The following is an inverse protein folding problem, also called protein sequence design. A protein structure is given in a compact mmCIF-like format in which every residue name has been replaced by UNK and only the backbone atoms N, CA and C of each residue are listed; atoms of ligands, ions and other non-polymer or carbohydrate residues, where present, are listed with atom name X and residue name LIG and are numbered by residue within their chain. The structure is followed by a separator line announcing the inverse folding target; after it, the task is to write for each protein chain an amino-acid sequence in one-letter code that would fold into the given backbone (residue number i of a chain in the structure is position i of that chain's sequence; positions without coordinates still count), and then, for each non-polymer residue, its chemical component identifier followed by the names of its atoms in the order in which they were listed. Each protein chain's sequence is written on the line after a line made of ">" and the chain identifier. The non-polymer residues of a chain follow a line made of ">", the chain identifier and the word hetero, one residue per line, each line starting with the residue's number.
data_IF_345556445654
#
_entry.id   IF_345556445654
#
_cell.length_a   1.000
_cell.length_b   1.000
_cell.length_c   1.000
_cell.angle_alpha   90.00
_cell.angle_beta   90.00
_cell.angle_gamma   90.00
#
_symmetry.space_group_name_H-M   'P 1'
#
loop_
_entity.id
_entity.type
_entity.pdbx_description
1 polymer ?
#
# COMPACT_ATOMS: atom_id res chain seq x y z
N UNK A 1 -36.20 11.18 -36.18
CA UNK A 1 -35.41 10.31 -34.92
C UNK A 1 -33.90 10.36 -35.87
N UNK A 2 -32.66 11.06 -35.84
CA UNK A 2 -31.67 10.46 -36.37
C UNK A 2 -30.46 10.08 -35.20
N UNK A 3 -30.26 9.00 -35.25
CA UNK A 3 -29.19 8.85 -34.50
C UNK A 3 -27.73 9.02 -35.26
N UNK A 4 -27.36 9.84 -34.85
CA UNK A 4 -25.80 10.54 -35.14
C UNK A 4 -24.71 9.19 -34.96
N UNK A 5 -24.16 9.22 -35.97
CA UNK A 5 -23.23 7.89 -35.87
C UNK A 5 -22.33 8.09 -34.87
N UNK A 6 -21.96 6.85 -34.13
CA UNK A 6 -20.73 6.80 -33.04
C UNK A 6 -19.34 7.12 -33.54
N UNK A 7 -18.58 7.99 -33.14
CA UNK A 7 -17.54 7.97 -32.79
C UNK A 7 -16.75 7.14 -32.41
N UNK A 8 -16.43 6.25 -33.33
CA UNK A 8 -15.55 5.38 -33.27
C UNK A 8 -13.90 5.25 -32.94
N UNK A 9 -13.17 4.76 -32.15
CA UNK A 9 -11.77 4.85 -31.88
C UNK A 9 -11.24 5.86 -31.30
N UNK A 10 -11.55 5.57 -29.95
CA UNK A 10 -10.53 6.40 -29.10
C UNK A 10 -9.68 5.41 -28.82
N UNK A 11 -8.23 5.73 -29.19
CA UNK A 11 -7.12 4.64 -28.94
C UNK A 11 -7.43 3.76 -27.35
N UNK A 12 -7.08 2.84 -27.73
CA UNK A 12 -6.84 1.85 -26.32
C UNK A 12 -5.66 2.47 -25.02
N UNK A 13 -5.67 3.37 -24.49
CA UNK A 13 -4.83 3.34 -23.85
C UNK A 13 -4.33 2.55 -22.74
N UNK A 14 -2.95 2.40 -22.99
CA UNK A 14 -2.38 1.41 -22.04
C UNK A 14 -1.60 1.84 -20.97
N UNK A 15 -1.36 1.62 -19.90
CA UNK A 15 -0.48 1.66 -18.77
C UNK A 15 1.16 1.33 -19.59
N UNK A 16 0.98 0.65 -20.22
CA UNK A 16 2.29 0.68 -20.35
C UNK A 16 3.22 1.26 -21.54
N UNK A 17 1.71 2.10 -22.41
CA UNK A 17 2.64 3.43 -23.23
C UNK A 17 3.08 4.96 -22.22
N UNK A 18 2.96 4.45 -21.15
CA UNK A 18 3.98 5.93 -20.20
C UNK A 18 4.85 5.62 -19.57
N UNK A 19 5.77 6.56 -19.52
CA UNK A 19 7.02 6.22 -19.00
C UNK A 19 6.80 5.39 -17.55
N UNK A 20 7.48 4.74 -17.11
CA UNK A 20 7.27 4.01 -15.40
C UNK A 20 7.88 5.11 -14.73
N UNK A 21 7.30 5.37 -13.45
CA UNK A 21 7.85 6.00 -12.62
C UNK A 21 8.70 5.77 -11.78
N UNK A 22 9.36 6.67 -11.53
CA UNK A 22 11.15 7.00 -10.88
C UNK A 22 10.88 6.69 -9.66
N UNK A 23 11.75 6.64 -8.91
CA UNK A 23 12.08 6.93 -7.15
C UNK A 23 11.28 8.16 -6.55
N UNK A 24 11.84 9.48 -7.32
CA UNK A 24 11.92 10.79 -7.45
C UNK A 24 10.23 10.82 -7.85
N UNK A 25 9.38 10.38 -8.62
CA UNK A 25 8.27 10.70 -9.05
C UNK A 25 7.07 10.17 -7.90
N UNK A 26 7.28 9.26 -7.26
CA UNK A 26 7.01 8.71 -5.79
C UNK A 26 7.33 9.62 -4.63
N UNK A 27 8.50 9.79 -4.27
CA UNK A 27 8.74 10.36 -3.31
C UNK A 27 7.85 11.99 -3.63
N UNK A 28 7.67 12.96 -4.80
CA UNK A 28 6.73 13.61 -4.40
C UNK A 28 5.85 13.21 -4.77
N UNK A 29 4.98 12.13 -5.21
CA UNK A 29 3.71 11.62 -4.46
C UNK A 29 3.51 11.56 -3.00
N UNK A 30 4.50 11.12 -2.76
CA UNK A 30 4.17 11.46 -1.15
C UNK A 30 4.49 12.53 -0.02
N UNK A 31 5.02 13.34 -1.05
CA UNK A 31 5.18 14.66 -0.56
C UNK A 31 3.61 15.24 -0.67
N UNK A 32 3.53 15.49 -1.89
CA UNK A 32 2.23 16.00 -2.03
C UNK A 32 0.82 15.06 -1.18
N UNK A 33 1.33 14.13 -1.02
CA UNK A 33 0.01 13.28 -0.17
C UNK A 33 0.33 13.97 1.33
N UNK A 34 1.29 13.80 1.82
CA UNK A 34 1.32 14.37 3.33
C UNK A 34 1.41 15.76 3.09
N UNK A 35 1.71 16.71 2.47
CA UNK A 35 1.05 18.17 2.25
C UNK A 35 -0.59 18.45 2.45
N UNK A 36 -1.18 17.25 1.53
CA UNK A 36 -2.58 17.60 1.29
C UNK A 36 -3.76 16.64 2.85
N UNK A 37 -2.50 16.15 3.56
CA UNK A 37 -2.84 15.53 4.54
C UNK A 37 -3.13 16.46 5.79
N UNK A 38 -1.73 16.91 6.30
CA UNK A 38 -1.62 18.57 6.70
C UNK A 38 -2.90 19.50 6.63
N UNK A 39 -2.77 20.18 5.37
CA UNK A 39 -3.68 20.73 5.09
C UNK A 39 -5.12 20.79 5.05
N UNK A 40 -5.40 19.48 5.60
CA UNK A 40 -7.03 19.21 5.57
C UNK A 40 -6.73 18.88 7.65
N UNK A 41 -6.16 19.17 7.95
CA UNK A 41 -6.04 18.81 9.80
C UNK A 41 -6.67 17.56 10.18
N UNK A 42 -6.47 16.66 9.27
CA UNK A 42 -6.61 14.94 9.08
C UNK A 42 -5.94 14.09 10.27
N UNK A 43 -6.83 13.94 11.04
CA UNK A 43 -6.90 13.07 12.18
C UNK A 43 -6.40 11.85 12.05
N UNK A 44 -5.80 11.63 10.34
CA UNK A 44 -4.85 10.54 9.94
C UNK A 44 -4.28 11.20 9.65
N UNK A 45 -2.59 11.37 9.76
CA UNK A 45 -1.91 11.85 8.87
C UNK A 45 -1.45 10.75 8.07
N UNK A 46 -0.21 11.22 7.01
CA UNK A 46 0.11 10.33 6.05
C UNK A 46 1.88 10.44 6.36
N UNK A 47 2.36 9.47 6.86
CA UNK A 47 3.77 9.08 7.12
C UNK A 47 4.55 8.15 5.99
N UNK A 48 5.27 8.22 5.76
CA UNK A 48 5.87 7.43 4.68
C UNK A 48 6.92 7.77 3.52
N UNK A 49 7.89 7.19 3.46
CA UNK A 49 9.04 7.50 2.41
C UNK A 49 9.02 6.07 1.07
N UNK A 50 9.85 6.51 0.57
CA UNK A 50 10.34 5.66 -1.12
C UNK A 50 11.42 5.56 -0.25
N UNK A 51 11.61 3.87 -0.41
CA UNK A 51 13.35 3.24 -0.25
C UNK A 51 13.35 2.98 -1.99
N UNK A 52 14.08 2.94 -2.28
CA UNK A 52 14.82 2.53 -3.24
C UNK A 52 16.26 1.41 -2.86
N UNK A 53 16.43 0.33 -3.88
CA UNK A 53 17.76 -0.44 -3.69
C UNK A 53 19.03 0.34 -2.84
N UNK A 54 19.41 0.99 -3.20
CA UNK A 54 20.82 1.68 -2.74
C UNK A 54 20.43 2.51 -1.35
N UNK A 55 18.91 2.17 -0.59
CA UNK A 55 18.70 2.55 0.17
C UNK A 55 18.31 1.76 0.97
N UNK A 56 18.16 0.35 1.09
CA UNK A 56 17.75 -1.15 1.20
C UNK A 56 18.25 -0.75 2.89
N UNK A 57 19.68 -0.88 3.21
CA UNK A 57 20.33 -0.81 4.14
C UNK A 57 20.31 -0.29 5.15
N UNK A 58 19.85 1.34 5.12
CA UNK A 58 19.04 2.24 5.86
C UNK A 58 17.79 1.71 6.16
N UNK A 59 16.51 1.09 5.18
CA UNK A 59 15.01 0.80 5.52
C UNK A 59 15.30 -0.19 6.60
N UNK A 60 16.45 -1.61 6.65
CA UNK A 60 16.39 -2.46 7.47
C UNK A 60 17.03 -2.11 8.69
N UNK A 61 18.15 -1.14 9.12
CA UNK A 61 18.35 -0.48 9.98
C UNK A 61 17.54 0.28 11.01
N UNK A 62 16.38 0.68 10.11
CA UNK A 62 15.38 1.60 11.25
C UNK A 62 14.30 0.87 11.46
N UNK A 63 14.00 -0.56 10.48
CA UNK A 63 13.24 -1.57 11.41
C UNK A 63 13.73 -1.59 12.53
N UNK A 64 15.69 -2.57 12.23
CA UNK A 64 15.83 -2.69 13.90
C UNK A 64 15.44 -1.94 15.12
N UNK A 65 16.22 -0.87 14.74
CA UNK A 65 16.38 0.54 15.54
C UNK A 65 15.09 0.63 16.25
N UNK A 66 14.33 1.11 15.26
CA UNK A 66 12.67 1.24 15.76
C UNK A 66 12.29 0.45 16.92
N UNK A 67 12.32 -1.04 16.81
CA UNK A 67 11.94 -2.21 17.65
C UNK A 67 12.41 -1.63 19.32
N UNK A 68 13.41 -1.12 19.45
CA UNK A 68 14.46 -0.66 20.33
C UNK A 68 13.31 0.95 20.79
N UNK A 69 12.65 1.82 20.03
CA UNK A 69 11.76 2.68 20.57
C UNK A 69 10.16 2.21 21.07
N UNK A 70 10.15 2.34 22.32
CA UNK A 70 8.55 2.20 22.93
C UNK A 70 7.57 3.45 22.55
N UNK A 71 8.44 4.63 22.26
CA UNK A 71 7.64 5.54 22.07
C UNK A 71 6.76 5.40 20.40
N UNK A 72 7.19 4.55 19.74
CA UNK A 72 6.39 4.22 18.58
C UNK A 72 5.12 3.11 19.03
N UNK A 73 5.78 2.59 19.42
CA UNK A 73 4.36 1.56 20.01
C UNK A 73 3.62 1.74 20.91
N UNK A 74 3.34 2.81 21.81
CA UNK A 74 2.78 3.46 22.26
C UNK A 74 1.88 4.63 21.96
N UNK A 75 2.50 5.21 20.36
CA UNK A 75 1.65 5.89 19.52
C UNK A 75 0.95 5.69 18.47
N UNK A 76 0.80 3.92 18.55
CA UNK A 76 0.25 3.20 17.23
C UNK A 76 0.64 3.96 16.18
N UNK A 77 1.92 3.99 15.77
CA UNK A 77 2.36 4.40 14.72
C UNK A 77 2.65 3.55 13.45
N UNK A 78 2.26 4.90 12.63
CA UNK A 78 2.14 3.91 11.28
C UNK A 78 3.27 4.72 10.34
N UNK A 79 3.58 3.85 9.25
CA UNK A 79 4.54 4.43 8.33
C UNK A 79 4.41 3.75 7.35
N UNK A 80 4.03 3.87 5.99
CA UNK A 80 3.92 3.58 4.58
C UNK A 80 4.97 3.73 3.65
N UNK A 81 5.66 2.61 3.57
CA UNK A 81 7.23 2.52 2.05
C UNK A 81 6.73 2.08 1.21
N UNK A 82 7.13 3.37 -0.02
CA UNK A 82 7.21 2.42 -1.28
C UNK A 82 8.29 1.70 -1.76
N UNK A 83 9.01 0.46 -1.38
CA UNK A 83 9.89 -0.27 -1.73
C UNK A 83 9.70 -0.80 -3.15
N UNK A 84 11.09 -0.48 -3.49
CA UNK A 84 11.69 -0.77 -4.93
C UNK A 84 12.72 -1.98 -4.64
N UNK A 85 12.27 -3.45 -5.08
CA UNK A 85 12.83 -4.25 -5.49
C UNK A 85 14.03 -4.41 -6.73
N UNK A 86 15.01 -4.68 -6.85
CA UNK A 86 15.89 -5.23 -7.83
C UNK A 86 16.67 -6.25 -7.50
N UNK A 87 16.72 -7.26 -6.65
CA UNK A 87 17.43 -8.44 -6.81
C UNK A 87 17.12 -9.54 -6.72
N UNK A 88 15.70 -10.13 -6.75
CA UNK A 88 15.57 -11.60 -6.94
C UNK A 88 15.12 -11.71 -8.74
N UNK A 89 14.22 -11.26 -9.38
CA UNK A 89 13.53 -11.35 -10.41
C UNK A 89 14.55 -10.31 -11.82
N UNK A 90 15.63 -9.89 -11.28
CA UNK A 90 16.04 -8.87 -12.37
C UNK A 90 15.17 -7.50 -12.86
N UNK A 91 13.81 -7.66 -12.56
CA UNK A 91 12.85 -6.69 -12.44
C UNK A 91 12.55 -5.80 -11.62
N UNK A 92 12.77 -4.21 -11.93
CA UNK A 92 12.76 -3.25 -11.04
C UNK A 92 11.14 -3.26 -11.12
N UNK A 93 11.10 -3.62 -9.56
CA UNK A 93 9.50 -3.53 -9.07
C UNK A 93 9.30 -2.79 -7.87
N UNK A 94 8.01 -2.50 -7.75
CA UNK A 94 7.53 -1.70 -6.25
C UNK A 94 6.68 -2.07 -5.73
N UNK A 95 6.60 -2.34 -4.65
CA UNK A 95 5.99 -3.15 -3.69
C UNK A 95 5.49 -2.39 -2.61
N UNK A 96 4.86 -2.27 -1.62
CA UNK A 96 4.21 -1.44 -0.53
C UNK A 96 4.49 -2.14 0.82
N UNK A 97 5.39 -1.62 1.75
CA UNK A 97 5.35 -2.35 2.82
C UNK A 97 4.68 -1.08 4.18
N UNK A 98 3.79 -1.58 4.97
CA UNK A 98 3.54 -0.74 6.07
C UNK A 98 3.42 -1.13 7.47
N UNK A 99 4.31 -0.61 8.15
CA UNK A 99 4.39 -0.56 9.47
C UNK A 99 4.35 -0.18 10.67
N UNK A 100 3.29 -1.24 11.25
CA UNK A 100 2.48 -0.77 11.90
C UNK A 100 2.85 -1.26 13.76
N UNK A 101 3.46 0.04 14.55
CA UNK A 101 3.64 -0.24 16.22
C UNK A 101 2.52 0.06 17.06
N UNK A 102 2.61 -1.14 17.93
CA UNK A 102 1.25 -0.82 18.53
C UNK A 102 1.70 -2.13 19.85
N UNK A 103 1.35 -1.57 20.83
CA UNK A 103 0.86 -2.44 22.53
C UNK A 103 -0.72 -3.14 22.36
N UNK A 104 -0.33 -4.69 22.15
CA UNK A 104 -0.88 -5.79 22.39
C UNK A 104 -0.61 -6.34 23.32
N UNK A 105 -2.04 -6.51 24.05
CA UNK A 105 -1.72 -7.75 25.57
C UNK A 105 -0.50 -7.16 26.54
N UNK A 106 -0.02 -6.13 25.88
CA UNK A 106 1.09 -5.97 26.95
C UNK A 106 2.14 -5.99 26.63
N UNK A 107 2.11 -6.55 25.13
CA UNK A 107 3.85 -6.39 24.12
C UNK A 107 3.73 -5.83 23.32
N UNK A 108 4.99 -5.27 23.16
CA UNK A 108 4.84 -4.18 21.76
C UNK A 108 5.00 -5.24 20.99
N UNK A 109 4.02 -4.96 19.86
CA UNK A 109 3.93 -5.76 18.30
C UNK A 109 4.36 -4.68 17.68
N UNK A 110 5.38 -5.48 16.38
CA UNK A 110 5.18 -4.58 15.31
C UNK A 110 4.79 -5.92 14.54
N UNK A 111 3.47 -5.07 13.54
CA UNK A 111 2.92 -5.64 12.31
C UNK A 111 3.38 -5.10 10.91
N UNK A 112 3.62 -5.90 10.31
CA UNK A 112 4.56 -5.78 8.68
C UNK A 112 3.43 -6.14 7.68
N UNK A 113 2.34 -5.07 7.05
CA UNK A 113 1.79 -5.92 5.67
C UNK A 113 3.10 -5.67 4.20
N UNK A 114 2.94 -6.63 3.91
CA UNK A 114 3.50 -6.77 2.57
C UNK A 114 3.29 -7.00 1.34
N UNK A 115 3.05 -6.00 0.82
CA UNK A 115 1.91 -5.71 -0.51
C UNK A 115 2.61 -5.87 -1.44
N UNK A 116 2.99 -6.39 -2.29
CA UNK A 116 2.98 -6.65 -3.66
C UNK A 116 1.95 -6.76 -5.06
N UNK A 117 1.82 -5.83 -5.70
CA UNK A 117 0.54 -5.61 -6.56
C UNK A 117 0.33 -7.08 -7.27
N UNK A 118 1.40 -7.36 -7.44
CA UNK A 118 1.93 -8.87 -8.74
C UNK A 118 1.36 -10.14 -8.21
N UNK A 119 1.20 -9.94 -6.46
CA UNK A 119 0.52 -10.90 -6.06
C UNK A 119 1.28 -11.22 -4.86
N UNK A 120 0.87 -12.40 -3.74
CA UNK A 120 1.57 -12.95 -2.46
C UNK A 120 2.88 -13.42 -2.62
N UNK A 121 3.19 -14.31 -3.98
CA UNK A 121 4.82 -15.10 -4.00
C UNK A 121 5.97 -13.91 -4.02
N UNK A 122 5.63 -12.31 -4.86
CA UNK A 122 6.62 -11.43 -4.38
C UNK A 122 6.77 -10.78 -2.95
N UNK A 123 5.15 -10.59 -2.70
CA UNK A 123 5.14 -10.18 -1.14
C UNK A 123 6.00 -10.97 -0.06
N UNK A 124 5.70 -12.56 -0.61
CA UNK A 124 6.56 -13.43 0.50
C UNK A 124 7.87 -13.51 -0.05
N UNK A 125 8.65 -13.14 -1.12
CA UNK A 125 10.26 -12.74 -1.21
C UNK A 125 10.45 -11.83 -0.40
N UNK A 126 9.66 -10.17 -0.53
CA UNK A 126 9.93 -9.91 0.34
C UNK A 126 9.88 -9.47 1.97
N UNK A 127 9.05 -10.24 2.38
CA UNK A 127 8.78 -11.20 3.68
C UNK A 127 10.45 -11.62 3.80
N UNK A 128 11.00 -12.76 3.09
CA UNK A 128 11.88 -13.30 3.68
C UNK A 128 13.18 -12.15 3.63
N UNK A 129 12.84 -11.28 2.73
CA UNK A 129 14.64 -10.22 2.47
C UNK A 129 14.44 -9.74 3.60
N UNK A 130 13.21 -9.24 4.20
CA UNK A 130 13.21 -8.45 5.39
C UNK A 130 13.47 -8.96 6.65
N UNK A 131 12.90 -9.95 7.30
CA UNK A 131 13.51 -11.28 7.82
C UNK A 131 14.91 -11.45 8.08
N UNK A 132 15.21 -11.69 7.00
CA UNK A 132 16.58 -11.72 7.21
C UNK A 132 17.94 -10.51 7.42
N UNK A 133 17.39 -10.17 6.51
CA UNK A 133 17.89 -8.71 6.76
C UNK A 133 17.73 -7.67 7.45
N UNK A 134 16.65 -7.67 8.51
CA UNK A 134 16.31 -7.04 9.79
C UNK A 134 17.47 -7.76 10.82
N UNK A 135 16.91 -9.34 10.83
CA UNK A 135 17.44 -10.21 11.55
C UNK A 135 16.27 -9.81 12.65
N UNK A 136 15.17 -10.93 11.99
CA UNK A 136 13.23 -10.63 13.26
C UNK A 136 13.78 -11.89 14.56
N UNK A 137 14.34 -13.11 14.16
CA UNK A 137 14.80 -13.75 15.20
C UNK A 137 15.74 -13.01 16.05
N UNK A 138 16.76 -12.16 15.58
CA UNK A 138 17.77 -11.80 16.58
C UNK A 138 17.09 -10.93 17.45
N UNK A 139 15.98 -10.10 17.00
CA UNK A 139 15.27 -8.63 17.65
C UNK A 139 14.40 -9.50 18.49
N UNK A 140 13.58 -10.76 18.58
CA UNK A 140 12.57 -11.39 19.15
C UNK A 140 13.28 -12.11 20.16
N UNK A 141 14.83 -12.49 20.23
CA UNK A 141 15.51 -12.82 20.98
C UNK A 141 16.10 -12.05 22.41
N UNK A 142 15.97 -10.64 21.35
CA UNK A 142 17.00 -9.82 22.83
C UNK A 142 15.57 -9.00 23.34
N UNK A 143 14.55 -8.90 22.64
CA UNK A 143 13.39 -8.24 23.12
C UNK A 143 12.38 -8.92 23.99
N UNK A 144 12.39 -8.99 25.26
CA UNK A 144 10.98 -10.42 25.89
C UNK A 144 9.74 -9.66 25.53
N UNK A 145 9.66 -8.59 25.28
CA UNK A 145 8.25 -8.22 25.10
C UNK A 145 7.77 -7.60 23.46
N UNK A 146 8.57 -7.96 22.64
CA UNK A 146 8.35 -7.88 21.38
C UNK A 146 7.82 -9.47 20.33
N UNK A 147 6.35 -8.86 19.76
CA UNK A 147 6.46 -9.93 18.68
C UNK A 147 6.09 -8.60 17.34
N UNK A 148 6.45 -9.71 16.51
CA UNK A 148 6.76 -9.04 15.06
C UNK A 148 5.64 -10.21 14.56
N UNK A 149 4.73 -9.60 13.37
CA UNK A 149 3.59 -10.46 12.81
C UNK A 149 3.56 -10.00 11.59
N UNK A 150 3.78 -10.94 10.58
CA UNK A 150 4.03 -10.22 8.97
C UNK A 150 2.65 -10.56 9.03
N UNK A 151 2.19 -9.52 7.48
CA UNK A 151 0.65 -9.83 7.07
C UNK A 151 1.01 -9.99 5.92
N UNK A 152 1.20 -11.02 4.58
CA UNK A 152 0.53 -10.90 3.67
C UNK A 152 -0.62 -10.83 3.04
N UNK A 153 -0.76 -10.53 1.79
CA UNK A 153 -2.28 -10.32 0.69
C UNK A 153 -2.49 -11.73 0.09
N UNK A 154 -3.33 -12.48 0.41
CA UNK A 154 -3.45 -13.80 -0.69
C UNK A 154 -4.06 -13.22 -1.93
N UNK A 155 -3.96 -11.94 -2.80
CA UNK A 155 -4.58 -11.28 -3.84
C UNK A 155 -3.32 -10.92 -4.94
N UNK A 156 -3.90 -11.01 -5.89
CA UNK A 156 -3.53 -10.06 -7.00
C UNK A 156 -4.12 -9.21 -7.26
N UNK A 157 -3.65 -7.65 -7.36
CA UNK A 157 -4.26 -6.31 -7.84
C UNK A 157 -4.13 -5.89 -8.62
N UNK A 158 -2.75 -6.87 -9.53
CA UNK A 158 -1.75 -5.82 -10.84
C UNK A 158 -2.00 -7.31 -11.80
N UNK A 159 -2.72 -7.22 -12.80
CA UNK A 159 -2.22 -7.86 -14.27
C UNK A 159 -2.07 -7.28 -15.51
N UNK A 160 -1.83 -6.15 -15.35
CA UNK A 160 -0.85 -5.11 -16.43
C UNK A 160 0.49 -5.68 -15.79
N UNK A 161 1.36 -5.32 -17.37
CA UNK A 161 2.53 -5.30 -16.73
C UNK A 161 3.52 -4.13 -16.40
N UNK A 162 2.69 -2.99 -16.77
CA UNK A 162 3.06 -1.49 -16.05
C UNK A 162 1.64 -1.10 -15.08
N UNK A 163 2.21 -0.25 -14.38
CA UNK A 163 1.08 0.15 -12.98
C UNK A 163 1.52 0.11 -11.25
N UNK A 164 2.56 -0.43 -11.49
CA UNK A 164 3.12 -0.88 -9.70
C UNK A 164 3.30 0.07 -9.03
N UNK A 165 4.15 1.08 -9.37
CA UNK A 165 4.27 2.58 -8.97
C UNK A 165 2.88 3.01 -8.23
N UNK A 166 1.63 2.90 -9.39
CA UNK A 166 0.65 3.68 -9.38
C UNK A 166 -0.59 2.75 -7.99
N UNK A 167 -0.39 1.41 -8.12
CA UNK A 167 -0.54 0.31 -6.82
C UNK A 167 -0.23 0.59 -5.86
N UNK A 168 1.46 0.60 -5.53
CA UNK A 168 1.98 1.28 -4.59
C UNK A 168 1.38 2.79 -3.76
N UNK A 169 1.33 3.86 -4.66
CA UNK A 169 0.64 4.75 -4.27
C UNK A 169 -0.51 4.75 -3.64
N UNK A 170 -1.78 4.35 -4.46
CA UNK A 170 -2.74 3.95 -4.08
C UNK A 170 -2.99 3.59 -2.91
N UNK A 171 -2.51 2.67 -3.16
CA UNK A 171 -2.53 1.63 -1.33
C UNK A 171 -1.94 2.27 -0.39
N UNK A 172 -0.68 3.13 -0.29
CA UNK A 172 -0.75 3.72 0.80
C UNK A 172 -1.39 4.90 0.82
N UNK A 173 -1.84 5.15 -0.03
CA UNK A 173 -2.79 6.65 0.01
C UNK A 173 -4.28 6.17 1.01
N UNK A 174 -4.83 5.11 0.44
CA UNK A 174 -6.06 4.09 1.21
C UNK A 174 -5.42 3.72 2.62
N UNK A 175 -3.91 2.98 2.71
CA UNK A 175 -4.14 2.32 4.09
C UNK A 175 -4.28 3.30 5.05
N UNK A 176 -3.36 4.86 5.02
CA UNK A 176 -3.21 5.84 5.61
C UNK A 176 -4.55 6.82 6.34
N UNK A 177 -6.00 5.95 6.32
CA UNK A 177 -7.24 6.21 6.34
C UNK A 177 -7.97 5.21 6.52
N UNK A 178 -7.51 3.74 6.24
CA UNK A 178 -8.05 2.48 6.30
C UNK A 178 -8.66 2.54 7.91
N UNK A 179 -8.17 3.02 8.85
CA UNK A 179 -8.69 2.54 9.99
C UNK A 179 -9.99 3.71 10.70
N UNK A 180 -10.61 4.57 9.60
CA UNK A 180 -11.56 5.19 9.51
C UNK A 180 -13.08 4.00 8.64
N UNK A 181 -12.70 3.29 8.77
CA UNK A 181 -13.42 2.60 7.83
C UNK A 181 -13.36 0.83 9.02
N UNK A 182 -12.31 0.31 8.86
CA UNK A 182 -11.94 -0.74 9.51
C UNK A 182 -10.84 -1.01 9.59
N UNK A 183 -9.83 -1.33 10.64
CA UNK A 183 -8.70 -1.40 11.03
C UNK A 183 -8.43 -2.81 10.18
N UNK A 184 -7.00 -2.68 9.38
CA UNK A 184 -6.43 -3.56 8.69
C UNK A 184 -6.06 -4.80 9.04
N UNK A 185 -5.47 -4.49 10.33
CA UNK A 185 -5.06 -5.91 10.91
C UNK A 185 -5.84 -7.07 11.33
N UNK A 186 -6.52 -6.16 12.18
CA UNK A 186 -8.22 -6.44 12.99
C UNK A 186 -8.90 -7.38 11.78
N UNK A 187 -9.12 -6.97 10.55
CA UNK A 187 -9.78 -7.49 9.75
C UNK A 187 -9.16 -8.67 9.15
N UNK A 188 -7.61 -8.51 8.95
CA UNK A 188 -7.26 -10.06 8.56
C UNK A 188 -6.91 -10.78 9.28
N UNK A 189 -6.84 -10.62 10.63
CA UNK A 189 -6.91 -11.33 12.14
C UNK A 189 -8.41 -12.33 11.85
N UNK A 190 -9.50 -11.55 11.52
CA UNK A 190 -10.94 -11.87 11.84
C UNK A 190 -11.27 -12.69 10.89
N UNK A 191 -10.51 -12.81 9.39
CA UNK A 191 -11.03 -13.38 8.30
C UNK A 191 -11.15 -15.20 8.70
N UNK A 192 -12.61 -15.46 8.29
CA UNK A 192 -12.85 -17.57 8.54
C UNK A 192 -11.81 -17.86 7.84
N UNK A 193 -11.36 -18.93 8.90
CA UNK A 193 -10.75 -19.98 7.93
C UNK A 193 -11.63 -20.70 7.36
N UNK A 194 -11.58 -20.03 5.90
CA UNK A 194 -11.89 -21.30 4.70
C UNK A 194 -11.48 -22.39 4.51
N UNK A 195 -11.40 -23.27 5.31
CA UNK A 195 -10.59 -24.04 5.85
C UNK A 195 -9.14 -24.29 6.64
N UNK A 196 -9.92 -24.48 8.10
CA UNK A 196 -8.65 -24.88 8.68
C UNK A 196 -7.66 -24.06 8.70
N UNK A 197 -6.96 -22.97 8.45
CA UNK A 197 -5.73 -22.43 8.53
C UNK A 197 -6.11 -20.76 8.13
N UNK A 198 -5.75 -19.51 8.92
CA UNK A 198 -4.91 -18.93 8.22
C UNK A 198 -3.63 -19.22 7.46
N UNK A 199 -3.69 -19.49 6.51
CA UNK A 199 -2.16 -19.87 5.91
C UNK A 199 -1.22 -18.88 6.61
N UNK A 200 -0.87 -19.40 7.82
CA UNK A 200 0.27 -19.46 8.51
C UNK A 200 1.46 -20.00 7.45
N UNK A 201 1.70 -19.28 6.63
CA UNK A 201 2.80 -19.65 5.63
C UNK A 201 4.38 -19.70 6.67
N UNK A 202 5.11 -20.03 6.13
CA UNK A 202 6.85 -20.15 6.94
C UNK A 202 7.63 -19.39 5.96
N UNK A 203 8.00 -18.38 6.12
CA UNK A 203 9.37 -17.98 5.30
C UNK A 203 10.63 -19.52 5.44
N UNK A 204 11.65 -19.12 4.79
CA UNK A 204 12.97 -20.18 4.77
C UNK A 204 13.47 -20.93 6.41
N UNK A 205 13.27 -20.28 7.21
CA UNK A 205 13.50 -19.88 8.33
C UNK A 205 12.76 -20.62 9.44
N UNK A 206 11.59 -21.08 8.79
CA UNK A 206 10.61 -21.53 9.80
C UNK A 206 9.69 -20.04 10.21
N UNK A 207 9.79 -18.90 10.26
CA UNK A 207 9.39 -17.59 10.69
C UNK A 207 7.77 -17.71 10.10
N UNK A 208 7.03 -17.39 10.93
CA UNK A 208 5.68 -17.61 10.33
C UNK A 208 5.01 -16.37 9.83
N UNK A 209 4.45 -16.01 8.82
CA UNK A 209 3.43 -15.26 8.16
C UNK A 209 2.08 -15.45 7.64
N UNK A 210 1.14 -14.83 7.97
CA UNK A 210 -0.38 -14.40 8.19
C UNK A 210 -0.41 -14.34 6.29
N UNK A 211 -0.73 -15.14 6.02
CA UNK A 211 -1.76 -14.81 4.31
C UNK A 211 -3.17 -14.70 4.43
N UNK A 212 -3.57 -13.71 4.26
CA UNK A 212 -5.27 -12.92 4.37
C UNK A 212 -5.79 -12.00 3.61
N UNK A 213 -6.50 -12.06 3.39
CA UNK A 213 -7.63 -11.01 2.07
C UNK A 213 -7.17 -9.83 2.60
N UNK A 214 -7.64 -8.80 1.86
CA UNK A 214 -6.98 -7.91 2.05
C UNK A 214 -8.96 -7.08 2.05
N UNK A 215 -9.22 -5.87 3.30
CA UNK A 215 -10.55 -5.31 3.20
C UNK A 215 -11.33 -5.08 1.53
N UNK A 216 -12.41 -4.76 1.53
CA UNK A 216 -12.70 -4.01 0.41
C UNK A 216 -12.58 -2.74 -0.10
N UNK A 217 -12.26 -1.87 0.56
CA UNK A 217 -11.78 -0.66 0.23
C UNK A 217 -10.40 -0.59 -0.48
N UNK A 218 -9.20 -1.18 0.25
CA UNK A 218 -8.24 -1.72 -0.37
C UNK A 218 -8.14 -2.32 -2.02
N UNK A 219 -8.98 -3.39 -2.17
CA UNK A 219 -9.42 -3.97 -3.26
C UNK A 219 -10.19 -3.17 -4.79
N UNK A 220 -10.45 -2.05 -4.60
CA UNK A 220 -11.37 -1.04 -5.48
C UNK A 220 -10.35 -0.79 -6.66
N UNK A 221 -9.06 -1.15 -6.31
CA UNK A 221 -8.29 -0.93 -7.49
C UNK A 221 -8.04 -2.40 -8.11
N UNK A 222 -8.46 -3.05 -7.61
CA UNK A 222 -8.38 -4.59 -8.17
C UNK A 222 -8.44 -4.49 -9.68
N UNK A 223 -7.50 -5.25 -10.70
CA UNK A 223 -7.54 -5.28 -11.99
C UNK A 223 -8.18 -7.30 -12.26
N UNK A 224 -7.73 -8.00 -11.12
CA UNK A 224 -8.30 -9.11 -11.20
C UNK A 224 -9.73 -9.43 -11.05
N UNK A 225 -10.21 -10.30 -12.78
CA UNK A 225 -11.28 -10.59 -12.78
C UNK A 225 -12.64 -10.91 -11.48
N UNK A 226 -11.45 -12.06 -11.31
CA UNK A 226 -12.17 -13.00 -9.55
C UNK A 226 -12.43 -12.15 -8.59
N UNK A 227 -11.66 -10.89 -8.43
CA UNK A 227 -11.91 -10.17 -7.27
C UNK A 227 -13.58 -9.15 -7.77
N UNK A 228 -13.28 -8.63 -8.80
CA UNK A 228 -14.47 -7.45 -9.26
C UNK A 228 -15.53 -8.21 -9.72
N UNK A 229 -15.59 -9.74 -9.76
CA UNK A 229 -17.18 -10.63 -10.21
C UNK A 229 -17.56 -11.06 -9.07
N UNK A 230 -16.85 -11.14 -7.75
CA UNK A 230 -17.15 -11.91 -6.63
C UNK A 230 -18.07 -11.60 -5.68
N UNK A 231 -19.34 -11.90 -5.62
CA UNK A 231 -20.65 -11.16 -4.95
C UNK A 231 -20.07 -11.61 -3.60
N UNK A 232 -19.22 -12.44 -3.00
CA UNK A 232 -18.95 -12.15 -1.81
C UNK A 232 -18.61 -11.03 -1.64
N UNK A 233 -17.28 -10.60 -1.96
CA UNK A 233 -16.63 -9.17 -1.84
C UNK A 233 -17.32 -8.14 -2.40
N UNK A 234 -18.37 -8.53 -3.38
CA UNK A 234 -19.12 -7.21 -3.97
C UNK A 234 -20.26 -6.91 -2.38
N UNK A 235 -20.42 -7.77 -2.01
CA UNK A 235 -21.48 -7.30 -1.14
C UNK A 235 -21.10 -7.40 0.02
N UNK A 236 -20.04 -7.38 0.63
CA UNK A 236 -19.61 -7.67 2.21
C UNK A 236 -19.27 -6.25 2.83
N UNK A 237 -19.11 -4.69 2.25
CA UNK A 237 -19.01 -4.04 3.11
C UNK A 237 -20.07 -2.77 2.82
N UNK A 238 -21.00 -2.41 4.06
CA UNK A 238 -21.79 -1.26 3.52
C UNK A 238 -21.16 0.21 2.94
N UNK A 239 -20.30 0.81 3.55
CA UNK A 239 -19.86 2.17 2.86
C UNK A 239 -17.96 2.05 2.94
N UNK A 240 -16.98 2.25 1.70
CA UNK A 240 -16.07 1.97 1.82
C UNK A 240 -15.13 3.73 1.41
N UNK A 241 -16.20 4.70 1.49
CA UNK A 241 -15.06 6.02 1.02
C UNK A 241 -15.94 6.86 1.71
N UNK A 242 -15.67 8.15 2.00
CA UNK A 242 -16.06 9.42 2.34
C UNK A 242 -17.29 10.19 1.37
N UNK A 243 -17.46 9.12 0.03
CA UNK A 243 -18.88 9.73 -0.87
C UNK A 243 -20.04 8.54 -0.35
N UNK A 244 -19.75 7.48 0.40
CA UNK A 244 -21.13 6.79 1.43
C UNK A 244 -21.11 5.71 -0.26
N UNK A 245 -20.33 5.66 -0.86
CA UNK A 245 -20.39 4.11 -1.76
C UNK A 245 -19.64 2.90 -1.60
N UNK A 246 -20.61 2.21 -1.62
CA UNK A 246 -20.43 0.67 -1.45
C UNK A 246 -19.21 0.11 -2.32
N UNK A 247 -18.24 -1.24 -2.24
CA UNK A 247 -17.33 -1.14 -3.18
C UNK A 247 -17.98 -1.60 -4.28
N UNK A 248 -19.12 -2.50 -4.57
CA UNK A 248 -19.80 -2.96 -6.06
C UNK A 248 -19.90 -1.54 -7.08
N UNK A 249 -20.78 -0.43 -5.95
CA UNK A 249 -20.58 0.98 -6.29
C UNK A 249 -19.62 1.73 -7.17
N UNK A 250 -18.68 1.67 -6.11
CA UNK A 250 -17.34 2.57 -6.33
C UNK A 250 -16.36 1.59 -7.41
N UNK A 251 -16.42 0.06 -7.36
CA UNK A 251 -15.72 -0.45 -8.76
C UNK A 251 -16.31 -0.19 -10.27
N UNK A 252 -17.47 -0.24 -10.01
CA UNK A 252 -18.05 -0.59 -11.25
C UNK A 252 -18.09 0.97 -12.10
N UNK A 253 -18.23 2.01 -11.32
CA UNK A 253 -17.66 3.19 -11.99
C UNK A 253 -16.20 3.22 -12.61
N UNK A 254 -15.12 2.48 -12.74
CA UNK A 254 -14.48 2.64 -13.05
C UNK A 254 -14.18 1.09 -14.26
N UNK A 255 -15.10 0.40 -14.36
CA UNK A 255 -15.33 -0.70 -14.80
C UNK A 255 -15.29 -0.67 -16.33
N UNK A 256 -14.55 -0.85 -17.32
CA UNK A 256 -15.18 -0.94 -18.44
C UNK A 256 -15.90 -2.18 -19.24
N UNK A 257 -16.45 -2.53 -20.01
CA UNK A 257 -17.58 -3.44 -20.56
C UNK A 257 -17.17 -4.07 -22.00
N UNK A 258 -17.41 -4.84 -22.17
CA UNK A 258 -17.36 -5.73 -23.72
C UNK A 258 -18.58 -4.30 -24.30
N UNK A 259 -18.45 -4.29 -25.79
CA UNK A 259 -19.28 -3.38 -26.49
C UNK A 259 -20.36 -4.07 -26.79
N UNK A 260 -21.51 -3.93 -26.70
CA UNK A 260 -22.82 -4.33 -27.32
C UNK A 260 -23.81 -5.20 -25.93
N UNK A 261 -22.77 -5.37 -25.07
CA UNK A 261 -23.17 -5.80 -23.92
C UNK A 261 -23.80 -5.66 -22.62
N UNK A 262 -24.84 -6.05 -22.10
CA UNK A 262 -25.51 -5.63 -20.98
C UNK A 262 -24.34 -5.34 -19.73
N UNK A 263 -24.36 -4.11 -18.50
CA UNK A 263 -23.67 -3.58 -17.64
C UNK A 263 -23.42 -5.04 -16.49
N UNK A 264 -23.42 -6.33 -16.89
CA UNK A 264 -23.25 -6.84 -15.70
C UNK A 264 -22.00 -7.38 -15.28
N UNK A 265 -21.76 -7.78 -13.89
CA UNK A 265 -19.80 -8.02 -13.41
C UNK A 265 -19.63 -9.10 -14.83
N UNK A 266 -20.36 -10.13 -15.47
CA UNK A 266 -20.01 -10.96 -16.11
C UNK A 266 -19.20 -10.75 -17.85
N UNK A 267 -19.53 -9.06 -17.92
CA UNK A 267 -19.23 -8.65 -18.80
C UNK A 267 -18.38 -7.28 -18.97
N UNK A 268 -17.51 -7.71 -17.50
CA UNK A 268 -16.67 -6.42 -17.62
C UNK A 268 -15.36 -6.50 -17.67
N UNK A 269 -14.85 -5.73 -18.90
CA UNK A 269 -13.47 -6.02 -19.58
C UNK A 269 -12.09 -6.12 -18.36
N UNK A 270 -12.29 -4.77 -17.83
CA UNK A 270 -10.96 -4.13 -16.98
C UNK A 270 -11.63 -3.21 -16.49
N UNK A 271 -10.85 -3.18 -14.91
CA UNK A 271 -11.53 -1.70 -14.52
C UNK A 271 -9.94 -0.97 -14.44
N UNK A 272 -10.78 -0.15 -14.35
CA UNK A 272 -9.56 1.54 -15.16
C UNK A 272 -9.06 2.55 -14.44
N UNK A 273 -9.55 2.09 -12.99
CA UNK A 273 -9.18 3.08 -11.91
C UNK A 273 -7.76 3.30 -11.83
N UNK A 274 -6.90 2.85 -11.83
CA UNK A 274 -5.78 2.67 -12.22
C UNK A 274 -4.94 3.47 -12.82
N UNK A 275 -5.26 3.15 -14.01
CA UNK A 275 -4.92 4.24 -15.37
C UNK A 275 -5.16 5.16 -15.03
N UNK A 276 -6.44 5.85 -14.89
CA UNK A 276 -7.38 7.10 -14.55
C UNK A 276 -6.01 7.63 -13.21
N UNK A 277 -5.83 7.14 -12.66
CA UNK A 277 -4.83 7.50 -11.07
C UNK A 277 -3.32 7.97 -11.63
N UNK A 278 -2.89 7.10 -12.32
CA UNK A 278 -1.28 7.22 -13.04
C UNK A 278 -1.45 8.57 -13.60
N UNK A 279 -2.63 8.92 -14.56
CA UNK A 279 -2.57 10.21 -15.43
C UNK A 279 -2.28 11.44 -14.24
N UNK A 280 -3.51 11.38 -13.68
CA UNK A 280 -3.91 12.07 -12.24
C UNK A 280 -2.39 12.53 -11.24
N UNK A 281 -1.49 11.82 -11.43
CA UNK A 281 -0.40 12.01 -10.31
C UNK A 281 0.96 12.23 -11.48
N UNK A 282 0.82 11.70 -12.29
CA UNK A 282 1.38 12.54 -13.53
C UNK A 282 1.64 13.93 -14.01
N UNK A 283 -0.35 14.13 -13.95
CA UNK A 283 0.35 15.41 -13.95
C UNK A 283 0.05 16.13 -12.69
N UNK A 284 0.04 16.04 -11.31
CA UNK A 284 0.11 16.50 -10.20
C UNK A 284 1.68 16.75 -9.73
N UNK A 285 2.72 15.66 -10.23
CA UNK A 285 3.82 15.57 -10.04
C UNK A 285 4.88 16.57 -11.04
N UNK A 286 4.11 16.89 -12.36
CA UNK A 286 4.43 17.42 -13.37
C UNK A 286 4.74 18.82 -12.79
N UNK A 287 3.45 19.25 -12.11
CA UNK A 287 2.71 20.84 -11.46
C UNK A 287 3.74 21.13 -10.66
N UNK A 288 3.73 20.43 -9.44
CA UNK A 288 4.73 20.25 -8.50
C UNK A 288 6.27 20.84 -8.83
N UNK A 289 6.84 19.79 -9.54
CA UNK A 289 8.23 19.94 -10.41
C UNK A 289 8.54 21.31 -10.97
N UNK A 290 7.36 21.92 -11.94
CA UNK A 290 7.83 23.60 -12.24
C UNK A 290 7.16 24.48 -11.44
N UNK A 291 6.84 24.15 -10.00
CA UNK A 291 6.24 25.69 -9.20
C UNK A 291 7.48 25.25 -7.97
N UNK A 292 7.86 24.27 -7.51
CA UNK A 292 8.86 24.24 -6.29
C UNK A 292 10.34 24.73 -6.61
N UNK A 293 11.27 24.94 -5.88
CA UNK A 293 12.74 24.69 -6.01
C UNK A 293 12.82 23.88 -5.77
N UNK A 294 14.33 23.50 -5.81
CA UNK A 294 14.82 21.80 -5.75
C UNK A 294 15.17 21.83 -4.25
N UNK A 295 15.74 22.97 -3.45
CA UNK A 295 15.79 22.52 -2.29
C UNK A 295 14.29 22.75 -1.69
N UNK A 296 13.06 23.05 -1.77
CA UNK A 296 11.91 22.34 -1.23
C UNK A 296 11.40 21.10 -1.13
N UNK A 297 11.86 20.34 -2.25
CA UNK A 297 11.64 19.08 -2.48
C UNK A 297 12.73 17.71 -1.54
N UNK A 298 13.79 18.20 -1.63
CA UNK A 298 14.43 17.45 -0.83
C UNK A 298 14.01 17.09 0.68
N UNK A 299 13.20 17.55 1.41
CA UNK A 299 13.03 18.05 2.97
C UNK A 299 11.25 16.64 3.09
N UNK A 300 10.88 16.10 2.80
CA UNK A 300 9.16 15.81 3.04
C UNK A 300 8.95 14.76 3.17
N UNK A 301 9.69 13.93 3.02
CA UNK A 301 9.78 12.53 3.50
C UNK A 301 10.92 11.38 3.04
N UNK A 302 11.43 11.46 4.00
CA UNK A 302 12.74 10.92 3.97
C UNK A 302 12.86 9.97 5.48
N UNK A 303 13.94 9.20 5.36
CA UNK A 303 14.26 7.70 6.37
C UNK A 303 14.76 8.96 7.37
N UNK A 304 15.13 9.34 7.53
CA UNK A 304 16.15 10.38 7.87
C UNK A 304 15.25 10.97 9.36
N UNK A 305 14.38 11.48 8.45
CA UNK A 305 13.14 12.71 9.55
C UNK A 305 12.61 11.40 10.47
N UNK A 306 12.49 10.35 10.35
CA UNK A 306 11.49 9.21 10.99
C UNK A 306 12.76 8.53 11.97
N UNK A 307 13.69 8.70 11.70
CA UNK A 307 15.17 7.99 13.00
C UNK A 307 15.01 8.52 13.56
N UNK A 308 15.15 10.47 13.25
CA UNK A 308 15.09 11.35 14.36
C UNK A 308 13.69 11.19 15.35
N UNK A 309 13.04 11.40 14.72
CA UNK A 309 11.48 11.08 15.73
C UNK A 309 11.78 9.78 16.57
N UNK A 310 12.19 8.19 16.20
CA UNK A 310 12.42 7.29 16.59
C UNK A 310 12.91 7.41 18.10
N UNK A 311 14.23 8.18 17.81
CA UNK A 311 15.23 8.80 18.94
C UNK A 311 14.97 9.44 19.65
N UNK A 312 14.23 10.63 19.09
CA UNK A 312 13.81 11.68 20.31
C UNK A 312 13.30 11.50 21.41
N UNK A 313 13.38 11.84 22.49
CA UNK A 313 13.21 12.50 24.06
C UNK A 313 11.35 13.41 23.76
N UNK A 314 11.88 13.88 22.87
CA UNK A 314 10.80 15.15 22.50
C UNK A 314 9.11 14.72 22.18
N UNK A 315 8.32 14.96 23.00
CA UNK A 315 6.83 14.73 23.23
C UNK A 315 6.34 15.06 21.73
N UNK A 316 5.45 14.12 21.31
CA UNK A 316 4.75 13.84 20.23
C UNK A 316 4.40 15.36 19.32
N UNK A 317 4.51 16.59 20.04
CA UNK A 317 3.80 17.40 19.67
C UNK A 317 4.87 18.22 19.17
N UNK A 318 6.64 18.11 19.35
CA UNK A 318 7.52 18.50 18.66
C UNK A 318 7.77 18.48 17.46
N UNK A 319 7.63 16.86 17.25
CA UNK A 319 8.31 17.30 15.56
C UNK A 319 7.14 17.29 14.76
N UNK A 320 7.34 18.48 13.60
CA UNK A 320 6.64 18.42 12.61
C UNK A 320 6.89 17.32 11.62
N UNK A 321 6.19 16.37 12.00
CA UNK A 321 6.01 15.01 10.94
C UNK A 321 4.97 14.99 9.57
#
# INVERSE_FOLDING_TARGET
>A
MAFTKSETTVDKFSLDDLPPFSAHDLEMAFSLKKKYRESKKSGYPFTGFVCDYERREKLYDFIYGSCHSPKLFENNFKVQIAYLDREKSGVRHWSLIELQYSIEKGNNTLKILVLDSLGPQLSYNTAQVLANEVGFEDLLEKIDDLSIKVYIPDVKLQHSRAGCATFTMDCASMLSTQDKYENIYEFMDKQPDAGSTVKVAKLEDDFPVHCASLPPRILRGAQSRAIITDDKVLNSTPFINSKKETFRQSILKHCSFFEDQPQTPENIKRNERIMKKAIKWRNAIDLEMKISSSEELENTCTIDDLEEYASSDLPSKSVHL
#
